data_IF_968949591853
#
_entry.id   IF_968949591853
#
_cell.length_a   1.000
_cell.length_b   1.000
_cell.length_c   1.000
_cell.angle_alpha   90.00
_cell.angle_beta   90.00
_cell.angle_gamma   90.00
#
_symmetry.space_group_name_H-M   'P 1'
#
loop_
_entity.id
_entity.type
_entity.pdbx_description
1 polymer ?
#
# COMPACT_ATOMS: atom_id res chain seq x y z
N UNK A 1 13.26 -6.33 7.89
CA UNK A 1 11.90 -6.33 6.68
C UNK A 1 10.74 -7.32 7.11
N UNK A 2 11.38 -8.56 8.10
CA UNK A 2 10.16 -9.95 8.19
C UNK A 2 8.97 -9.66 9.47
N UNK A 3 9.78 -8.44 10.70
CA UNK A 3 8.45 -7.96 11.74
C UNK A 3 7.76 -6.78 11.05
N UNK A 4 8.73 -6.12 9.43
CA UNK A 4 7.89 -5.29 9.00
C UNK A 4 6.36 -5.72 8.49
N UNK A 5 7.08 -6.72 7.28
CA UNK A 5 5.81 -7.99 7.19
C UNK A 5 4.66 -8.57 7.99
N UNK A 6 5.00 -8.88 9.61
CA UNK A 6 4.30 -9.39 10.04
C UNK A 6 3.64 -7.96 10.89
N UNK A 7 3.62 -6.74 11.09
CA UNK A 7 2.99 -6.14 11.48
C UNK A 7 2.29 -5.74 10.55
N UNK A 8 2.59 -5.07 9.18
CA UNK A 8 1.65 -4.55 8.51
C UNK A 8 0.64 -5.70 8.10
N UNK A 9 0.80 -6.96 8.54
CA UNK A 9 -0.54 -7.85 7.69
C UNK A 9 -1.45 -8.13 9.26
N UNK A 10 -0.12 -7.47 10.33
CA UNK A 10 -1.54 -7.85 11.91
C UNK A 10 -2.32 -6.43 11.26
N UNK A 11 -1.70 -5.30 11.13
CA UNK A 11 -2.45 -4.03 11.22
C UNK A 11 -3.62 -4.04 10.11
N UNK A 12 -3.15 -5.10 8.33
CA UNK A 12 -4.16 -4.64 7.72
C UNK A 12 -5.14 -6.30 8.07
N UNK A 13 -4.70 -7.01 8.85
CA UNK A 13 -6.16 -7.85 9.06
C UNK A 13 -6.79 -7.25 10.26
N UNK A 14 -6.95 -6.43 10.70
CA UNK A 14 -7.70 -6.05 12.01
C UNK A 14 -9.15 -5.77 11.09
N UNK A 15 -10.11 -5.92 11.99
CA UNK A 15 -11.72 -5.43 11.51
C UNK A 15 -11.65 -4.31 10.87
N UNK A 16 -11.02 -3.52 11.44
CA UNK A 16 -11.74 -2.01 10.78
C UNK A 16 -10.71 -1.58 10.30
N UNK A 17 -9.74 -2.54 9.55
CA UNK A 17 -9.14 -2.10 8.25
C UNK A 17 -9.47 -2.58 7.43
N UNK A 18 -10.18 -3.76 7.37
CA UNK A 18 -10.35 -4.33 6.01
C UNK A 18 -11.23 -3.70 4.70
N UNK A 19 -10.58 -3.86 3.91
CA UNK A 19 -10.44 -3.19 2.57
C UNK A 19 -9.95 -1.92 2.63
N UNK A 20 -8.96 -1.75 3.59
CA UNK A 20 -8.85 -0.22 3.56
C UNK A 20 -7.39 -0.28 2.59
N UNK A 21 -7.91 1.24 1.79
CA UNK A 21 -5.89 0.82 0.64
C UNK A 21 -4.82 1.13 1.42
N UNK A 22 -3.62 0.55 1.08
CA UNK A 22 -2.57 1.11 1.79
C UNK A 22 -1.58 1.15 0.25
N UNK A 23 -1.22 2.31 1.08
CA UNK A 23 0.11 2.91 0.21
C UNK A 23 1.61 2.40 1.00
N UNK A 24 2.45 1.43 0.46
CA UNK A 24 3.64 1.17 0.62
C UNK A 24 4.52 2.06 0.27
N UNK A 25 5.29 2.84 0.87
CA UNK A 25 6.39 3.75 0.56
C UNK A 25 7.77 2.99 0.60
N UNK A 26 8.46 2.39 -0.44
CA UNK A 26 9.52 2.07 0.00
C UNK A 26 10.59 3.20 -0.46
N UNK A 27 10.89 3.53 1.00
CA UNK A 27 11.93 4.96 1.44
C UNK A 27 13.14 4.31 0.89
N UNK A 28 13.60 5.64 1.18
CA UNK A 28 15.55 5.84 1.23
C UNK A 28 16.37 5.43 0.07
N UNK A 29 15.27 5.43 -1.59
CA UNK A 29 16.16 5.07 -2.94
C UNK A 29 17.21 5.54 -2.82
N UNK A 30 17.37 6.95 -2.23
CA UNK A 30 18.62 7.69 -2.57
C UNK A 30 20.16 7.22 -1.98
N UNK A 31 19.93 6.43 -0.67
CA UNK A 31 21.24 5.42 -0.57
C UNK A 31 21.50 3.93 -1.25
N UNK A 32 23.07 3.93 -0.99
CA UNK A 32 23.56 2.57 -1.38
C UNK A 32 22.56 1.47 -0.98
N UNK A 33 22.47 0.26 -1.69
CA UNK A 33 21.71 -0.75 -1.22
C UNK A 33 20.18 -0.71 -0.94
N UNK A 34 19.21 0.21 -0.94
CA UNK A 34 18.16 0.52 -1.21
C UNK A 34 17.27 -0.40 -1.67
N UNK A 35 16.51 -1.12 -1.52
CA UNK A 35 15.65 -2.24 -2.19
C UNK A 35 15.31 -1.46 -3.42
N UNK A 36 14.44 -2.12 -4.25
CA UNK A 36 13.68 -1.64 -5.24
C UNK A 36 12.26 -1.77 -4.79
N UNK A 37 11.34 -0.93 -5.11
CA UNK A 37 9.78 -1.11 -4.73
C UNK A 37 9.29 -2.67 -5.22
N UNK A 38 10.07 -3.01 -6.52
CA UNK A 38 9.32 -4.48 -6.39
C UNK A 38 10.09 -5.36 -5.34
N UNK A 39 11.27 -5.49 -5.10
CA UNK A 39 11.99 -6.06 -3.76
C UNK A 39 11.38 -6.38 -2.56
N UNK A 40 10.33 -5.08 -2.31
CA UNK A 40 9.39 -4.56 -0.88
C UNK A 40 8.82 -4.88 -1.49
N UNK A 41 7.45 -5.05 -2.49
CA UNK A 41 6.48 -6.04 -2.65
C UNK A 41 6.76 -7.17 -2.40
N UNK A 42 7.52 -7.78 -3.11
CA UNK A 42 7.95 -9.43 -2.79
C UNK A 42 8.16 -9.80 -1.09
N UNK A 43 9.29 -9.14 -0.23
CA UNK A 43 9.45 -9.42 0.57
C UNK A 43 8.42 -8.91 2.01
N UNK A 44 7.58 -7.77 1.17
CA UNK A 44 6.71 -8.02 2.31
C UNK A 44 5.40 -8.78 2.18
N UNK A 45 5.45 -9.49 1.20
CA UNK A 45 4.25 -10.48 0.91
C UNK A 45 2.81 -9.56 0.28
N UNK A 46 3.21 -8.33 -0.48
CA UNK A 46 1.77 -7.19 -0.09
C UNK A 46 0.65 -7.70 -1.26
N UNK A 47 1.17 -8.43 -2.04
CA UNK A 47 -0.20 -9.22 -2.73
C UNK A 47 -1.01 -10.15 -1.82
N UNK A 48 -0.74 -10.82 -0.96
CA UNK A 48 -1.04 -11.66 0.25
C UNK A 48 -1.75 -10.62 0.91
N UNK A 49 -1.79 -9.06 1.13
CA UNK A 49 -3.16 -8.83 2.17
C UNK A 49 -4.24 -8.71 1.50
N UNK A 50 -5.63 -8.89 2.23
CA UNK A 50 -6.60 -9.11 2.73
C UNK A 50 -7.53 -8.75 0.80
N UNK A 51 -7.70 -9.69 0.16
CA UNK A 51 -8.21 -9.63 -1.45
C UNK A 51 -8.70 -8.09 -1.77
N UNK A 52 -9.47 -7.94 -0.60
CA UNK A 52 -10.60 -6.79 -1.01
C UNK A 52 -10.18 -5.39 -0.90
N UNK A 53 -8.64 -5.57 -0.32
CA UNK A 53 -7.52 -4.30 -0.05
C UNK A 53 -7.08 -3.87 -1.43
N UNK A 54 -7.12 -2.57 -1.89
CA UNK A 54 -6.18 -2.23 -3.46
C UNK A 54 -4.92 -1.38 -2.24
N UNK A 55 -3.81 -2.31 -3.13
CA UNK A 55 -2.08 -1.89 -3.06
C UNK A 55 -1.33 -1.51 -3.65
N UNK A 56 -0.85 -0.56 -3.73
CA UNK A 56 -0.02 -0.04 -4.12
C UNK A 56 1.92 0.09 -3.48
N UNK A 57 2.52 -0.23 -4.48
CA UNK A 57 3.91 0.10 -3.64
C UNK A 57 5.09 1.02 -4.31
N UNK A 58 5.71 2.16 -3.88
CA UNK A 58 6.33 2.97 -4.42
C UNK A 58 7.48 3.22 -3.99
N UNK A 59 8.43 3.31 -4.85
CA UNK A 59 9.63 3.63 -4.39
C UNK A 59 10.03 5.32 -4.26
N UNK A 60 10.24 5.60 -3.16
CA UNK A 60 10.52 7.28 -2.61
C UNK A 60 11.86 7.70 -2.18
N UNK A 61 12.20 8.66 -1.72
CA UNK A 61 12.95 9.69 -1.20
C UNK A 61 12.51 10.92 -0.39
N UNK A 62 12.84 10.91 0.89
CA UNK A 62 12.04 11.30 1.93
C UNK A 62 13.00 12.53 1.76
N UNK A 63 14.12 12.61 1.56
CA UNK A 63 15.36 13.85 1.56
C UNK A 63 14.94 14.71 0.18
N UNK A 64 14.72 14.23 -1.04
CA UNK A 64 14.79 14.63 -2.17
C UNK A 64 13.25 15.04 -2.56
N UNK A 65 12.29 14.37 -2.13
CA UNK A 65 10.82 14.22 -2.47
C UNK A 65 10.10 13.28 -3.22
N UNK A 66 11.06 12.51 -4.19
CA UNK A 66 10.84 11.49 -5.20
C UNK A 66 9.93 10.81 -5.08
N UNK A 67 9.09 10.55 -5.74
CA UNK A 67 8.12 9.74 -5.66
C UNK A 67 6.79 9.71 -4.78
N UNK A 68 7.17 10.91 -3.87
CA UNK A 68 5.78 11.04 -2.95
C UNK A 68 4.90 11.28 -3.86
N UNK A 69 4.90 12.73 -4.88
CA UNK A 69 3.63 12.97 -5.12
C UNK A 69 2.94 11.89 -6.11
N UNK A 70 3.56 11.32 -7.02
CA UNK A 70 3.05 10.33 -7.70
C UNK A 70 2.34 9.06 -6.84
N UNK A 71 2.56 8.86 -5.61
CA UNK A 71 2.72 7.50 -4.72
C UNK A 71 0.77 7.94 -3.50
N UNK A 72 1.20 9.30 -3.85
CA UNK A 72 -0.32 9.63 -2.98
C UNK A 72 -1.30 10.18 -4.06
N UNK A 73 -1.10 10.38 -5.22
CA UNK A 73 -2.11 10.37 -6.62
C UNK A 73 -2.33 8.87 -6.21
N UNK A 74 -1.51 7.79 -6.17
CA UNK A 74 -2.37 6.68 -6.55
C UNK A 74 -2.83 6.12 -4.93
N UNK A 75 -2.73 6.79 -3.96
CA UNK A 75 -3.27 6.02 -2.93
C UNK A 75 -4.67 7.05 -3.03
N UNK A 76 -4.93 8.38 -3.50
CA UNK A 76 -6.68 8.95 -3.57
C UNK A 76 -7.09 8.43 -4.68
N UNK A 77 -6.61 7.45 -5.58
CA UNK A 77 -7.36 6.66 -7.05
C UNK A 77 -7.82 5.43 -6.15
N UNK A 78 -7.05 4.91 -5.51
CA UNK A 78 -7.50 3.79 -4.58
C UNK A 78 -8.76 3.81 -3.40
N UNK A 79 -8.59 5.17 -3.02
CA UNK A 79 -9.64 5.48 -2.02
C UNK A 79 -11.24 5.95 -3.26
N UNK A 80 -10.75 6.44 -3.76
CA UNK A 80 -12.21 6.45 -5.00
C UNK A 80 -12.94 5.71 -5.13
N UNK A 81 -11.78 4.29 -6.01
CA UNK A 81 -12.08 2.94 -6.22
C UNK A 81 -12.73 2.18 -5.30
N UNK A 82 -12.50 2.13 -3.79
CA UNK A 82 -12.86 1.37 -2.48
C UNK A 82 -14.44 2.30 -2.48
N UNK A 83 -14.28 3.37 -2.64
CA UNK A 83 -15.89 4.40 -2.20
C UNK A 83 -17.01 4.25 -3.48
N UNK A 84 -16.42 3.77 -4.98
CA UNK A 84 -17.14 3.56 -5.51
C UNK A 84 -17.79 1.20 -5.44
N UNK A 85 -16.78 0.82 -5.29
CA UNK A 85 -17.32 -0.45 -4.66
C UNK A 85 -18.11 -0.61 -3.02
N UNK A 86 -18.00 0.63 -2.45
CA UNK A 86 -18.76 0.14 -1.33
C UNK A 86 -19.92 0.85 -1.73
N UNK A 87 -20.00 2.02 -2.52
CA UNK A 87 -21.66 2.51 -2.83
C UNK A 87 -22.49 0.94 -3.57
N UNK A 88 -21.94 0.75 -4.48
CA UNK A 88 -22.81 -0.44 -5.66
C UNK A 88 -22.36 -1.73 -5.05
N UNK A 89 -22.42 -2.65 -3.50
CA UNK A 89 -22.50 -3.32 -2.88
C UNK A 89 -23.88 -2.85 -2.50
N UNK A 90 -24.02 -1.73 -1.57
CA UNK A 90 -25.10 -1.01 -1.11
C UNK A 90 -26.09 -0.79 -1.70
N UNK A 91 -26.05 -1.03 -3.28
CA UNK A 91 -27.16 -0.78 -4.18
C UNK A 91 -27.91 -2.22 -4.50
N UNK A 92 -27.09 -3.44 -4.58
CA UNK A 92 -27.29 -4.94 -4.44
C UNK A 92 -27.82 -5.44 -3.19
N UNK A 93 -28.13 -4.90 -2.13
CA UNK A 93 -28.63 -5.39 -1.29
C UNK A 93 -29.70 -5.01 -1.06
#
# INVERSE_FOLDING_TARGET
LEEAKVELHRISRASDNQGVPVLVLANKQDQPGALSAAEVEKRLAVRELAAATFTHVQGCSAVDGLGLQPGLERLYEMILKRKKVARASKKRR
#
